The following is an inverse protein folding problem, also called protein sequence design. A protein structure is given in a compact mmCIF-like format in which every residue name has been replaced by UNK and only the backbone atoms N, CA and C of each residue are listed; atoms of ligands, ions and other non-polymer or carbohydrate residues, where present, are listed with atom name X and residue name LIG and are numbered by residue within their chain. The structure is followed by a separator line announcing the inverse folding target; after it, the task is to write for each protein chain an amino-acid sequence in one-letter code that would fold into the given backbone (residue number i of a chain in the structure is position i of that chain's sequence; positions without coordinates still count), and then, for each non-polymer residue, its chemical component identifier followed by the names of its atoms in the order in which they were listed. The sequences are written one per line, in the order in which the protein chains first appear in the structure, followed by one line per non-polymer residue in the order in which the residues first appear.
data_IF_740034544767
#
_entry.id   IF_740034544767
#
_cell.length_a   1.000
_cell.length_b   1.000
_cell.length_c   1.000
_cell.angle_alpha   90.00
_cell.angle_beta   90.00
_cell.angle_gamma   90.00
#
_symmetry.space_group_name_H-M   'P 1'
#
loop_
_entity.id
_entity.type
_entity.pdbx_description
1 polymer ?
#
# COMPACT_ATOMS: atom_id res chain seq x y z
N UNK A 1 -4.07 -23.19 -23.45
CA UNK A 1 -3.25 -22.48 -22.09
C UNK A 1 -4.12 -21.96 -21.47
N UNK A 2 -4.42 -21.74 -19.93
CA UNK A 2 -5.07 -20.99 -19.35
C UNK A 2 -3.85 -19.72 -19.21
N UNK A 3 -4.49 -18.70 -19.81
CA UNK A 3 -3.34 -17.22 -19.59
C UNK A 3 -3.95 -16.66 -18.33
N UNK A 4 -4.83 -17.05 -17.43
CA UNK A 4 -5.32 -16.47 -15.81
C UNK A 4 -3.94 -15.62 -15.31
N UNK A 5 -3.30 -16.97 -14.64
CA UNK A 5 -2.28 -16.37 -13.85
C UNK A 5 -1.16 -15.95 -14.50
N UNK A 6 -0.97 -15.34 -16.13
CA UNK A 6 -0.32 -14.30 -16.77
C UNK A 6 -0.98 -12.90 -16.48
N UNK A 7 -2.67 -12.90 -17.01
CA UNK A 7 -3.42 -11.71 -16.81
C UNK A 7 -2.77 -11.09 -15.77
N UNK A 8 -3.43 -12.03 -14.58
CA UNK A 8 -3.22 -11.46 -13.04
C UNK A 8 -1.72 -10.53 -12.85
N UNK A 9 -0.59 -11.32 -13.12
CA UNK A 9 1.22 -10.97 -12.62
C UNK A 9 0.91 -9.50 -13.86
N UNK A 10 0.34 -9.68 -14.83
CA UNK A 10 0.76 -7.72 -15.60
C UNK A 10 -0.46 -6.90 -15.04
N UNK A 11 -1.41 -7.51 -14.62
CA UNK A 11 -2.60 -6.12 -13.88
C UNK A 11 -2.07 -5.75 -12.24
N UNK A 12 -1.13 -6.62 -11.74
CA UNK A 12 -0.97 -5.96 -10.32
C UNK A 12 0.66 -5.62 -11.06
N UNK A 13 1.59 -6.07 -11.94
CA UNK A 13 2.44 -5.09 -12.66
C UNK A 13 2.23 -3.63 -12.93
N UNK A 14 1.21 -3.42 -13.56
CA UNK A 14 0.29 -2.22 -14.05
C UNK A 14 0.11 -1.69 -12.92
N UNK A 15 -0.77 -1.84 -12.14
CA UNK A 15 -1.13 -1.29 -10.87
C UNK A 15 0.29 -0.87 -9.92
N UNK A 16 1.15 -1.60 -9.86
CA UNK A 16 2.31 -1.02 -9.08
C UNK A 16 2.98 0.02 -9.76
N UNK A 17 2.99 0.24 -11.03
CA UNK A 17 3.72 0.92 -11.76
C UNK A 17 2.94 2.32 -11.85
N UNK A 18 1.73 1.95 -11.91
CA UNK A 18 0.55 3.47 -11.22
C UNK A 18 0.85 3.74 -10.21
N UNK A 19 0.82 3.33 -9.13
CA UNK A 19 1.40 3.60 -7.88
C UNK A 19 2.58 4.05 -7.66
N UNK A 20 3.15 3.77 -8.50
CA UNK A 20 4.60 4.48 -8.40
C UNK A 20 4.96 5.96 -8.93
N UNK A 21 3.94 5.68 -10.12
CA UNK A 21 3.98 7.42 -10.92
C UNK A 21 3.73 8.11 -10.10
N UNK A 22 2.51 8.07 -9.03
CA UNK A 22 1.22 8.85 -8.35
C UNK A 22 2.01 9.11 -6.80
N UNK A 23 3.82 8.34 -6.68
CA UNK A 23 4.47 8.71 -5.89
C UNK A 23 5.33 9.76 -6.14
N UNK A 24 5.72 10.35 -7.51
CA UNK A 24 6.49 11.26 -7.62
C UNK A 24 5.89 12.31 -7.30
N UNK A 25 6.37 13.73 -6.69
CA UNK A 25 6.43 14.75 -6.77
C UNK A 25 6.48 15.31 -7.83
N UNK A 26 6.01 16.02 -8.06
CA UNK A 26 5.76 17.27 -9.18
C UNK A 26 6.13 16.34 -10.31
N UNK A 27 5.39 15.34 -10.87
CA UNK A 27 5.09 15.13 -12.00
C UNK A 27 5.06 15.75 -13.71
N UNK A 28 6.22 15.92 -14.18
CA UNK A 28 6.17 17.00 -15.53
C UNK A 28 7.65 17.52 -15.62
N UNK A 29 7.62 18.69 -16.80
CA UNK A 29 8.70 19.19 -17.21
C UNK A 29 9.00 19.97 -16.25
N UNK A 30 10.33 20.23 -15.65
CA UNK A 30 10.88 21.34 -14.81
C UNK A 30 11.26 22.33 -16.05
N UNK A 31 10.81 23.75 -15.75
CA UNK A 31 10.46 25.10 -16.03
C UNK A 31 11.54 25.89 -14.95
N UNK A 32 12.77 26.97 -15.18
CA UNK A 32 12.93 28.10 -14.38
C UNK A 32 12.44 29.38 -15.44
N UNK A 33 11.77 29.95 -14.08
CA UNK A 33 11.38 31.46 -14.23
C UNK A 33 12.00 32.42 -13.57
N UNK A 34 12.28 33.54 -13.60
CA UNK A 34 13.29 34.71 -12.96
C UNK A 34 12.39 35.49 -12.99
N UNK A 35 12.20 36.09 -12.26
CA UNK A 35 11.79 37.92 -12.32
C UNK A 35 12.85 38.81 -11.29
N UNK A 36 12.01 40.26 -11.25
CA UNK A 36 13.18 40.73 -10.25
C UNK A 36 13.95 40.24 -9.04
N UNK A 37 12.56 39.59 -8.27
CA UNK A 37 12.46 39.30 -6.66
C UNK A 37 13.62 37.74 -6.88
N UNK A 38 14.22 36.97 -7.94
CA UNK A 38 14.63 35.96 -7.71
C UNK A 38 14.51 34.59 -9.20
N UNK A 39 14.64 33.29 -8.99
CA UNK A 39 14.77 32.48 -9.63
C UNK A 39 14.06 30.99 -8.88
N UNK A 40 13.04 31.26 -9.80
CA UNK A 40 11.29 30.47 -9.43
C UNK A 40 11.24 28.80 -9.93
N UNK A 41 11.42 27.60 -9.57
CA UNK A 41 11.18 26.28 -10.36
C UNK A 41 9.31 26.12 -10.07
N UNK A 42 9.21 25.67 -11.59
CA UNK A 42 7.93 25.52 -11.83
C UNK A 42 7.74 23.80 -12.17
N UNK A 43 6.91 23.51 -12.45
CA UNK A 43 7.12 22.36 -13.48
C UNK A 43 5.79 22.44 -14.39
N UNK A 44 5.89 21.99 -15.89
CA UNK A 44 4.88 22.10 -16.78
C UNK A 44 4.04 21.17 -16.99
N UNK A 45 3.43 20.46 -16.86
CA UNK A 45 2.59 19.28 -17.82
C UNK A 45 1.46 19.70 -18.26
N UNK A 46 1.26 18.91 -18.97
CA UNK A 46 0.18 18.24 -20.51
C UNK A 46 -1.55 18.10 -19.52
N UNK A 47 -2.18 18.15 -19.44
CA UNK A 47 -3.43 18.18 -19.23
C UNK A 47 -4.34 17.96 -20.12
N UNK A 48 -4.57 16.74 -20.53
CA UNK A 48 -5.70 17.10 -22.01
C UNK A 48 -5.32 18.13 -23.36
N UNK A 49 -5.67 18.72 -23.63
CA UNK A 49 -5.25 19.82 -24.39
C UNK A 49 -4.85 20.80 -24.14
N UNK A 50 -5.11 21.14 -22.29
CA UNK A 50 -4.44 22.27 -21.48
C UNK A 50 -2.84 21.72 -21.12
N UNK A 51 -2.03 23.02 -21.03
CA UNK A 51 -0.83 23.15 -20.96
C UNK A 51 -0.72 23.85 -19.30
N UNK A 52 -0.38 23.38 -18.16
CA UNK A 52 -0.36 23.69 -16.68
C UNK A 52 0.81 23.93 -16.18
N UNK A 53 0.89 25.00 -15.79
CA UNK A 53 2.43 25.28 -15.25
C UNK A 53 2.39 25.25 -13.32
N UNK A 54 3.02 24.75 -13.07
CA UNK A 54 2.42 24.43 -11.42
C UNK A 54 3.78 25.16 -10.71
N UNK A 55 3.60 25.97 -9.83
CA UNK A 55 5.11 26.71 -8.70
C UNK A 55 5.71 25.90 -7.81
N UNK A 56 6.72 25.35 -7.74
CA UNK A 56 7.29 24.38 -6.92
C UNK A 56 8.17 25.21 -6.03
N UNK A 57 8.95 26.27 -5.95
CA UNK A 57 9.69 26.36 -4.89
C UNK A 57 10.59 27.51 -5.55
N UNK A 58 11.84 28.01 -4.51
CA UNK A 58 12.48 29.26 -5.05
C UNK A 58 13.44 27.74 -5.84
N UNK A 59 14.22 28.80 -6.41
CA UNK A 59 15.38 27.59 -7.67
C UNK A 59 16.60 27.62 -6.47
N UNK A 60 16.73 25.92 -6.11
CA UNK A 60 17.83 25.64 -5.95
C UNK A 60 18.36 24.20 -6.51
N UNK A 61 19.70 24.14 -6.91
CA UNK A 61 20.57 22.87 -7.71
C UNK A 61 20.00 21.72 -7.37
N UNK A 62 19.89 21.42 -6.08
CA UNK A 62 19.28 20.43 -5.31
C UNK A 62 18.01 19.69 -5.77
N UNK A 63 16.68 20.91 -5.95
CA UNK A 63 15.78 20.98 -6.38
C UNK A 63 15.56 20.59 -7.22
N UNK A 64 16.31 21.37 -8.49
CA UNK A 64 16.32 21.80 -10.01
C UNK A 64 16.48 20.05 -10.28
N UNK A 65 17.80 19.37 -9.80
CA UNK A 65 17.76 17.89 -10.30
C UNK A 65 17.33 16.57 -9.67
N UNK A 66 16.44 17.60 -8.61
CA UNK A 66 15.38 15.98 -8.10
C UNK A 66 13.95 15.79 -9.03
N UNK A 67 13.88 17.35 -9.42
CA UNK A 67 12.89 17.81 -10.27
C UNK A 67 13.25 16.82 -11.81
N UNK A 68 14.15 17.27 -11.86
CA UNK A 68 14.96 16.75 -13.41
C UNK A 68 15.00 14.88 -13.41
N UNK A 69 15.50 14.40 -12.41
CA UNK A 69 15.04 12.69 -11.87
C UNK A 69 13.46 12.67 -11.82
N UNK A 70 12.77 13.05 -11.45
CA UNK A 70 11.63 12.75 -10.93
C UNK A 70 10.54 12.31 -12.62
N UNK A 71 11.08 13.56 -13.93
CA UNK A 71 10.41 13.99 -14.90
C UNK A 71 11.17 12.43 -15.36
N UNK A 72 12.21 12.11 -15.52
CA UNK A 72 13.09 10.98 -16.59
C UNK A 72 12.73 9.93 -15.62
N UNK A 73 11.87 9.36 -14.62
CA UNK A 73 11.86 8.79 -13.94
C UNK A 73 9.88 8.82 -14.45
N UNK A 74 9.28 9.22 -14.57
CA UNK A 74 7.73 9.60 -14.64
C UNK A 74 7.69 8.91 -16.10
N UNK A 75 9.08 9.35 -17.13
CA UNK A 75 8.34 9.04 -18.51
C UNK A 75 9.04 7.11 -18.66
N UNK A 76 10.06 7.38 -17.99
CA UNK A 76 10.22 5.35 -17.80
C UNK A 76 9.36 4.62 -17.07
N UNK A 77 8.70 5.00 -16.25
CA UNK A 77 7.18 4.14 -15.47
C UNK A 77 6.01 4.10 -17.24
N UNK A 78 5.91 5.56 -17.55
CA UNK A 78 4.73 5.39 -18.34
C UNK A 78 5.14 4.34 -19.56
N UNK A 79 6.77 4.20 -19.83
CA UNK A 79 6.95 3.59 -21.21
C UNK A 79 6.51 2.01 -20.37
N UNK A 80 6.91 1.89 -19.03
CA UNK A 80 6.34 0.05 -18.91
C UNK A 80 4.93 0.48 -18.68
N UNK A 81 4.29 1.13 -18.78
CA UNK A 81 3.28 0.82 -18.04
C UNK A 81 2.53 0.55 -19.78
N UNK A 82 2.79 1.17 -20.90
CA UNK A 82 2.21 0.82 -22.46
C UNK A 82 2.92 -0.36 -22.48
N UNK A 83 4.19 -0.99 -21.99
CA UNK A 83 4.56 -2.30 -22.46
C UNK A 83 3.24 -2.92 -21.84
N UNK A 84 3.27 -3.32 -20.91
CA UNK A 84 2.29 -4.10 -20.08
C UNK A 84 0.56 -4.18 -20.60
N UNK A 85 0.37 -2.72 -20.93
CA UNK A 85 -1.05 -2.66 -21.65
C UNK A 85 -1.37 -3.35 -23.11
N UNK A 86 -0.03 -3.61 -23.49
CA UNK A 86 0.19 -4.10 -25.42
C UNK A 86 0.00 -5.24 -24.75
N UNK A 87 0.87 -5.85 -23.71
CA UNK A 87 1.07 -7.11 -23.47
C UNK A 87 -0.29 -7.79 -22.67
N UNK A 88 -1.07 -6.92 -22.12
CA UNK A 88 -2.11 -7.76 -21.51
C UNK A 88 -3.27 -7.73 -23.13
N UNK A 89 -3.51 -6.43 -23.97
CA UNK A 89 -4.31 -6.86 -24.90
C UNK A 89 -3.94 -7.95 -26.31
N UNK A 90 -2.62 -8.40 -26.26
CA UNK A 90 -2.20 -9.55 -26.98
C UNK A 90 -2.66 -11.19 -26.28
N UNK A 91 -2.84 -10.81 -24.73
CA UNK A 91 -3.40 -11.99 -24.13
C UNK A 91 -5.16 -12.01 -23.87
N UNK A 92 -5.62 -11.10 -24.77
CA UNK A 92 -7.27 -10.94 -25.39
C UNK A 92 -7.85 -10.40 -23.62
N UNK A 93 -7.23 -9.56 -22.72
CA UNK A 93 -7.71 -9.06 -21.41
C UNK A 93 -8.57 -7.82 -21.90
N UNK A 94 -9.89 -7.93 -21.43
CA UNK A 94 -10.81 -6.80 -21.64
C UNK A 94 -10.86 -6.32 -20.41
N UNK A 95 -10.96 -5.17 -19.73
CA UNK A 95 -11.38 -4.67 -18.88
C UNK A 95 -12.86 -4.57 -18.01
N UNK A 96 -13.43 -5.34 -16.84
CA UNK A 96 -14.38 -6.09 -16.69
C UNK A 96 -14.71 -4.14 -15.93
N UNK A 97 -16.05 -4.23 -15.72
CA UNK A 97 -16.36 -3.19 -14.81
C UNK A 97 -17.13 -3.53 -13.74
N UNK A 98 -16.22 -2.83 -12.44
CA UNK A 98 -16.23 -3.23 -11.39
C UNK A 98 -17.66 -3.02 -10.56
N UNK A 99 -18.66 -4.05 -10.37
CA UNK A 99 -19.75 -3.28 -9.63
C UNK A 99 -20.50 -1.79 -8.76
N UNK A 100 -21.38 -1.25 -9.04
CA UNK A 100 -21.55 -0.23 -8.49
C UNK A 100 -21.21 -0.32 -6.80
N UNK A 101 -21.44 -1.13 -6.31
CA UNK A 101 -21.49 -1.03 -5.26
C UNK A 101 -19.73 -1.02 -4.72
N UNK A 102 -18.70 -1.84 -5.37
CA UNK A 102 -17.62 -1.75 -5.08
C UNK A 102 -16.86 -0.37 -5.54
N UNK A 103 -17.50 0.50 -6.51
CA UNK A 103 -17.18 1.43 -6.94
C UNK A 103 -17.18 2.55 -6.02
N UNK A 104 -18.35 1.99 -5.17
CA UNK A 104 -19.19 3.34 -4.35
C UNK A 104 -17.79 3.40 -3.02
N UNK A 105 -17.40 1.59 -3.13
CA UNK A 105 -16.79 1.54 -1.61
C UNK A 105 -14.93 1.41 -1.82
N UNK A 106 -14.73 1.70 -3.62
CA UNK A 106 -13.63 2.63 -3.70
C UNK A 106 -13.28 3.88 -3.65
N UNK A 107 -14.79 4.74 -3.82
CA UNK A 107 -14.08 5.93 -3.65
C UNK A 107 -14.52 6.40 -2.15
N UNK A 108 -15.15 5.48 -1.59
CA UNK A 108 -14.69 5.75 0.13
C UNK A 108 -13.82 5.62 0.26
N UNK A 109 -12.99 4.29 0.36
CA UNK A 109 -11.68 3.56 0.40
C UNK A 109 -10.92 5.13 0.26
N UNK A 110 -10.71 5.48 -0.47
CA UNK A 110 -10.24 6.60 -1.45
C UNK A 110 -9.99 7.86 -0.75
N UNK A 111 -10.78 8.24 -0.09
CA UNK A 111 -11.28 9.66 0.21
C UNK A 111 -10.64 9.32 1.51
N UNK A 112 -10.84 8.14 2.55
CA UNK A 112 -10.30 7.68 4.06
C UNK A 112 -8.86 7.48 3.83
N UNK A 113 -8.23 7.39 2.76
CA UNK A 113 -6.74 6.80 2.42
C UNK A 113 -5.41 7.50 3.35
N UNK A 114 -5.54 8.37 3.40
CA UNK A 114 -4.54 9.52 4.21
C UNK A 114 -4.81 9.26 5.39
N UNK A 115 -6.12 9.29 5.98
CA UNK A 115 -6.33 9.02 7.56
C UNK A 115 -6.35 7.43 7.62
N UNK A 116 -6.24 6.57 6.75
CA UNK A 116 -5.81 4.97 7.14
C UNK A 116 -4.42 4.68 7.16
N UNK A 117 -3.63 5.42 6.37
CA UNK A 117 -2.45 5.30 6.84
C UNK A 117 -1.74 6.06 7.75
N UNK A 118 -2.26 7.54 8.27
CA UNK A 118 -1.92 7.31 9.55
C UNK A 118 -2.11 6.49 10.77
N UNK A 119 -3.37 6.51 10.77
CA UNK A 119 -3.96 5.45 12.06
C UNK A 119 -3.19 3.98 11.61
N UNK A 120 -2.57 3.42 10.53
CA UNK A 120 -1.51 2.42 10.24
C UNK A 120 -0.29 2.57 10.69
N UNK A 121 0.09 3.98 10.19
CA UNK A 121 1.52 4.52 11.11
C UNK A 121 1.42 4.49 12.28
N UNK A 122 0.97 4.60 12.92
CA UNK A 122 0.35 4.99 14.60
C UNK A 122 0.54 3.36 15.24
N UNK A 123 -0.18 2.49 14.54
CA UNK A 123 -0.15 1.05 15.00
C UNK A 123 1.35 0.60 15.21
N UNK A 124 2.15 0.96 13.87
CA UNK A 124 3.61 0.79 13.84
C UNK A 124 4.12 1.39 14.93
N UNK A 125 4.00 2.38 15.90
CA UNK A 125 5.10 2.97 16.91
C UNK A 125 5.37 4.40 16.05
N UNK A 126 4.84 4.86 14.76
CA UNK A 126 5.76 5.87 13.99
C UNK A 126 5.19 7.36 14.92
N UNK A 127 6.37 8.27 15.08
CA UNK A 127 5.97 9.43 15.83
C UNK A 127 5.37 9.92 14.90
N UNK A 128 3.91 10.34 14.76
CA UNK A 128 3.73 11.48 13.85
C UNK A 128 2.09 11.75 14.26
N UNK A 129 1.48 13.03 13.62
CA UNK A 129 0.16 13.39 13.47
C UNK A 129 -0.24 13.22 12.51
N UNK A 130 -1.67 13.48 12.35
CA UNK A 130 -1.91 13.49 11.57
C UNK A 130 -2.13 14.13 10.10
N UNK A 131 -1.45 15.56 10.48
CA UNK A 131 -1.36 16.84 9.56
C UNK A 131 0.44 16.47 8.89
N UNK A 132 1.27 15.66 9.95
CA UNK A 132 2.87 15.46 9.47
C UNK A 132 2.21 14.25 8.31
N UNK A 133 1.64 13.49 8.86
CA UNK A 133 1.35 12.77 7.71
C UNK A 133 0.92 13.37 6.39
N UNK A 134 0.14 13.95 6.24
CA UNK A 134 -0.82 14.87 5.20
C UNK A 134 0.29 15.17 4.22
N UNK A 135 1.37 16.04 4.89
CA UNK A 135 2.41 16.37 4.62
C UNK A 135 3.32 15.92 3.74
N UNK A 136 3.80 14.41 4.62
CA UNK A 136 5.07 13.53 3.93
C UNK A 136 4.13 13.12 2.64
N UNK A 137 2.77 12.72 2.24
CA UNK A 137 2.10 12.02 1.52
C UNK A 137 1.75 12.64 0.48
N UNK A 138 1.61 14.38 0.67
CA UNK A 138 1.44 15.37 -0.46
C UNK A 138 2.76 15.86 -0.77
N UNK A 139 3.25 16.23 -0.12
CA UNK A 139 4.86 17.22 -0.36
C UNK A 139 5.81 16.67 -0.18
N UNK A 140 5.80 15.57 0.33
CA UNK A 140 7.20 14.84 0.89
C UNK A 140 8.10 15.92 1.98
N UNK A 141 7.40 16.89 2.25
CA UNK A 141 8.35 17.54 3.62
C UNK A 141 7.32 17.18 4.89
N UNK A 142 9.06 17.01 5.51
CA UNK A 142 8.06 17.34 7.04
C UNK A 142 9.55 17.54 7.98
N UNK A 143 9.08 18.12 9.17
CA UNK A 143 9.70 18.59 10.16
C UNK A 143 9.53 17.50 11.34
N UNK A 144 10.44 17.56 12.37
CA UNK A 144 10.83 16.11 13.68
C UNK A 144 10.05 14.95 13.36
N UNK A 145 9.92 14.20 12.15
CA UNK A 145 10.16 13.05 11.68
C UNK A 145 11.39 12.24 11.31
N UNK A 146 11.75 11.30 11.55
CA UNK A 146 12.83 10.62 11.02
C UNK A 146 12.50 10.01 9.89
N UNK A 147 13.85 9.81 8.75
CA UNK A 147 13.76 8.78 7.78
C UNK A 147 13.28 8.12 7.30
N UNK A 148 13.36 7.43 8.73
CA UNK A 148 13.05 6.01 8.41
C UNK A 148 11.30 5.92 8.68
N UNK A 149 11.00 6.60 9.14
CA UNK A 149 9.22 6.87 9.56
C UNK A 149 9.02 7.65 8.21
N UNK A 150 9.58 8.18 7.60
CA UNK A 150 8.93 9.02 6.45
C UNK A 150 8.72 7.90 5.57
N UNK A 151 10.08 6.91 5.32
CA UNK A 151 9.65 6.13 4.13
C UNK A 151 9.03 4.82 4.73
N UNK A 152 8.36 4.92 5.89
CA UNK A 152 7.12 4.05 6.27
C UNK A 152 5.78 4.40 5.67
N UNK A 153 5.60 5.78 6.12
CA UNK A 153 4.32 6.38 5.91
C UNK A 153 4.68 6.11 3.48
N UNK A 154 5.60 6.78 2.85
CA UNK A 154 5.38 6.49 1.75
C UNK A 154 5.21 4.87 1.27
N UNK A 155 6.19 4.18 2.10
CA UNK A 155 5.64 2.77 1.45
C UNK A 155 4.03 2.23 2.22
N UNK A 156 3.64 2.94 3.23
CA UNK A 156 1.78 2.60 3.26
C UNK A 156 1.13 3.37 2.40
N UNK A 157 1.70 4.59 1.87
CA UNK A 157 0.81 5.25 0.81
C UNK A 157 1.03 4.40 -0.62
N UNK A 158 2.64 3.67 -1.01
CA UNK A 158 2.38 2.92 -2.39
C UNK A 158 1.36 1.46 -1.95
N UNK A 159 1.40 0.90 -1.15
CA UNK A 159 0.85 -0.02 -0.68
C UNK A 159 -0.48 0.00 -1.05
N UNK A 160 -1.38 1.20 -0.27
CA UNK A 160 -2.63 1.52 -0.66
C UNK A 160 -3.10 2.38 -2.24
N UNK A 161 -2.24 2.81 -2.68
CA UNK A 161 -2.26 3.19 -4.00
C UNK A 161 -2.74 2.02 -4.73
N UNK A 162 -1.53 0.83 -4.62
CA UNK A 162 -1.94 -0.59 -5.12
C UNK A 162 -3.11 -1.48 -5.19
N UNK A 163 -3.28 -1.27 -3.77
CA UNK A 163 -4.59 -1.78 -3.51
C UNK A 163 -6.00 -1.32 -4.05
N UNK A 164 -5.87 0.04 -4.26
CA UNK A 164 -7.14 0.90 -4.39
C UNK A 164 -6.92 0.83 -6.12
N UNK A 165 -6.29 0.42 -6.58
CA UNK A 165 -6.26 0.28 -8.35
C UNK A 165 -7.61 -0.80 -8.67
N UNK A 166 -8.14 -0.29 -9.27
CA UNK A 166 -9.13 -0.85 -10.38
C UNK A 166 -8.74 -2.53 -11.06
N UNK A 167 -7.70 -2.64 -11.65
CA UNK A 167 -7.25 -4.00 -11.87
C UNK A 167 -7.17 -4.68 -10.56
N UNK A 168 -5.96 -4.16 -9.26
CA UNK A 168 -5.75 -5.05 -7.72
C UNK A 168 -7.07 -5.63 -7.86
N UNK A 169 -8.17 -4.84 -7.78
CA UNK A 169 -9.82 -4.81 -6.68
C UNK A 169 -10.37 -6.31 -7.53
N UNK A 170 -10.22 -6.53 -9.22
CA UNK A 170 -10.68 -7.62 -9.71
C UNK A 170 -9.72 -8.95 -9.49
N UNK A 171 -8.71 -8.94 -8.63
CA UNK A 171 -8.09 -9.68 -8.24
C UNK A 171 -8.40 -10.22 -7.49
N UNK A 172 -7.97 -11.54 -7.05
CA UNK A 172 -8.26 -12.42 -5.74
C UNK A 172 -7.57 -12.08 -4.94
N UNK A 173 -8.11 -11.57 -3.92
CA UNK A 173 -7.05 -11.78 -2.96
C UNK A 173 -6.22 -13.41 -2.33
N UNK A 174 -5.72 -13.37 -3.02
CA UNK A 174 -4.68 -14.74 -2.66
C UNK A 174 -2.98 -14.74 -1.99
N UNK A 175 -2.58 -15.47 -1.73
CA UNK A 175 -1.32 -15.70 -1.18
C UNK A 175 -0.34 -14.27 -1.98
N UNK A 176 -0.33 -14.20 -3.29
CA UNK A 176 0.37 -13.57 -4.22
C UNK A 176 -0.26 -11.75 -3.97
N UNK A 177 -1.11 -11.07 -3.89
CA UNK A 177 -1.38 -9.81 -3.51
C UNK A 177 -0.89 -9.95 -2.09
N UNK A 178 -0.68 -10.70 -0.73
CA UNK A 178 -0.65 -10.30 0.45
C UNK A 178 1.12 -10.47 0.18
N UNK A 179 1.80 -11.11 -0.70
CA UNK A 179 3.26 -10.76 -0.71
C UNK A 179 4.01 -9.89 -1.69
N UNK A 180 3.00 -9.37 -2.59
CA UNK A 180 2.98 -7.95 -2.76
C UNK A 180 2.87 -6.95 -2.04
N UNK A 181 1.82 -6.86 -1.27
CA UNK A 181 1.34 -6.17 -0.18
C UNK A 181 2.98 -6.09 0.63
N UNK A 182 3.37 -7.12 1.14
CA UNK A 182 4.60 -7.14 2.35
C UNK A 182 5.80 -6.49 1.39
N UNK A 183 5.99 -6.81 0.30
CA UNK A 183 7.35 -6.35 -0.60
C UNK A 183 7.00 -4.76 -0.90
N UNK A 184 6.32 -3.99 -0.89
CA UNK A 184 5.63 -2.50 -0.71
C UNK A 184 6.34 -2.09 0.36
N UNK A 185 5.25 -2.20 1.69
CA UNK A 185 5.65 -1.88 2.85
C UNK A 185 6.91 -2.00 3.58
N UNK A 186 7.99 -3.11 3.00
CA UNK A 186 8.97 -3.17 3.22
C UNK A 186 10.14 -2.54 2.37
N UNK A 187 9.16 -1.40 1.32
CA UNK A 187 10.78 -0.71 0.06
C UNK A 187 11.43 -0.62 0.76
N UNK A 188 13.01 -0.50 0.30
CA UNK A 188 14.08 0.40 1.07
C UNK A 188 14.54 -0.46 2.34
N UNK A 189 14.13 -1.37 3.02
CA UNK A 189 14.08 -1.56 4.42
C UNK A 189 14.82 -3.19 4.16
N UNK A 190 14.10 -4.35 3.37
CA UNK A 190 14.43 -5.71 3.39
C UNK A 190 14.37 -6.13 1.92
N UNK A 191 15.67 -6.14 1.44
CA UNK A 191 15.80 -6.74 -0.17
C UNK A 191 14.50 -8.04 -0.46
N UNK A 192 14.89 -8.61 0.81
CA UNK A 192 13.53 -10.16 0.71
C UNK A 192 12.09 -9.47 0.84
N UNK A 193 11.95 -8.60 0.99
CA UNK A 193 10.50 -8.14 0.98
C UNK A 193 9.29 -8.58 0.32
N UNK A 194 8.46 -9.35 1.18
CA UNK A 194 7.33 -10.20 0.50
C UNK A 194 8.00 -11.41 0.35
N UNK A 195 8.40 -11.89 0.59
CA UNK A 195 8.71 -13.25 0.55
C UNK A 195 8.65 -13.66 2.06
N UNK A 196 8.42 -15.74 2.27
CA UNK A 196 7.91 -15.65 3.23
C UNK A 196 9.47 -16.05 3.94
N UNK A 197 9.62 -15.96 5.27
CA UNK A 197 10.52 -15.90 6.04
C UNK A 197 11.01 -17.54 6.43
N UNK A 198 12.16 -17.87 6.41
CA UNK A 198 12.71 -18.79 7.09
C UNK A 198 13.84 -18.60 8.40
N UNK A 199 13.53 -18.13 9.04
CA UNK A 199 14.26 -17.98 10.58
C UNK A 199 13.51 -17.25 11.55
N UNK A 200 13.50 -17.24 12.59
CA UNK A 200 12.71 -17.38 13.86
C UNK A 200 12.59 -15.61 13.87
N UNK A 201 11.79 -15.32 14.11
CA UNK A 201 11.12 -13.70 14.58
C UNK A 201 10.90 -13.48 16.03
N UNK A 202 10.90 -12.26 16.48
CA UNK A 202 10.36 -11.81 17.98
C UNK A 202 9.75 -11.32 17.34
N UNK A 203 8.54 -10.85 18.80
CA UNK A 203 7.67 -10.12 18.71
C UNK A 203 7.40 -9.30 20.15
N UNK A 204 7.34 -7.65 20.07
CA UNK A 204 7.83 -6.99 20.83
C UNK A 204 6.64 -6.85 21.66
N UNK A 205 7.18 -6.82 22.98
CA UNK A 205 6.37 -7.41 24.21
C UNK A 205 5.44 -8.62 24.69
N UNK A 206 6.33 -9.60 23.99
CA UNK A 206 5.63 -10.99 24.61
C UNK A 206 6.52 -11.81 24.04
N UNK A 207 6.84 -12.80 25.18
CA UNK A 207 7.64 -14.21 24.56
C UNK A 207 7.61 -15.05 23.81
N UNK A 208 6.42 -15.16 23.02
CA UNK A 208 5.67 -15.59 21.96
C UNK A 208 7.02 -15.68 21.19
N UNK A 209 7.40 -16.76 20.89
CA UNK A 209 8.30 -17.04 19.17
C UNK A 209 7.16 -17.65 18.28
N UNK A 210 6.75 -17.04 17.37
CA UNK A 210 5.72 -17.74 16.24
C UNK A 210 6.55 -18.85 15.53
N UNK A 211 5.93 -20.24 14.75
CA UNK A 211 7.06 -21.09 14.24
C UNK A 211 7.36 -20.37 12.96
N UNK A 212 8.45 -20.91 12.63
CA UNK A 212 8.58 -20.94 10.67
C UNK A 212 7.02 -20.89 9.87
N UNK A 213 6.49 -20.41 9.16
CA UNK A 213 6.01 -20.54 8.17
C UNK A 213 6.27 -21.13 7.07
N UNK A 214 5.21 -22.22 6.41
CA UNK A 214 5.36 -23.06 5.59
C UNK A 214 4.29 -22.52 4.61
N UNK A 215 4.92 -22.31 3.42
CA UNK A 215 4.27 -21.44 2.59
C UNK A 215 3.02 -22.33 1.60
N UNK A 216 2.92 -23.67 2.26
CA UNK A 216 2.00 -24.46 1.24
C UNK A 216 0.46 -24.24 1.90
N UNK A 217 0.96 -24.74 3.47
CA UNK A 217 0.12 -24.53 4.78
C UNK A 217 -0.90 -22.76 4.82
N UNK A 218 0.09 -21.77 5.02
CA UNK A 218 -0.15 -20.55 4.57
C UNK A 218 -1.08 -20.26 4.00
N UNK A 219 -0.60 -20.53 1.97
CA UNK A 219 -1.79 -20.90 0.92
C UNK A 219 -2.89 -21.38 1.19
N UNK A 220 -2.95 -22.48 2.01
CA UNK A 220 -4.30 -23.38 2.29
C UNK A 220 -4.97 -22.42 3.18
N UNK A 221 -4.70 -21.81 4.17
CA UNK A 221 -5.41 -21.26 5.36
C UNK A 221 -5.87 -19.88 5.21
N UNK A 222 -5.08 -19.39 4.17
CA UNK A 222 -5.68 -18.22 3.15
C UNK A 222 -6.91 -18.56 2.58
N UNK A 223 -6.87 -19.42 1.98
CA UNK A 223 -7.93 -19.80 0.59
C UNK A 223 -8.92 -20.06 1.84
N UNK A 224 -8.84 -21.12 2.91
CA UNK A 224 -9.81 -21.65 3.95
C UNK A 224 -10.76 -20.39 4.58
N UNK A 225 -9.75 -19.48 4.81
CA UNK A 225 -10.47 -17.84 5.37
C UNK A 225 -11.43 -17.44 4.29
N UNK A 226 -10.93 -17.31 2.86
CA UNK A 226 -11.26 -16.25 2.30
C UNK A 226 -12.62 -17.15 1.36
N UNK A 227 -12.86 -18.90 1.85
CA UNK A 227 -13.90 -19.38 1.45
C UNK A 227 -15.49 -19.86 2.37
N UNK A 228 -14.76 -19.04 3.64
CA UNK A 228 -15.78 -19.38 4.45
C UNK A 228 -17.29 -18.77 4.47
N UNK A 229 -18.22 -19.50 4.55
CA UNK A 229 -19.72 -18.78 4.88
C UNK A 229 -19.96 -17.88 5.70
N UNK A 230 -19.73 -16.44 5.70
CA UNK A 230 -19.42 -15.47 6.95
C UNK A 230 -19.52 -14.01 6.58
N UNK A 231 -20.07 -13.11 7.14
CA UNK A 231 -19.91 -11.77 6.70
C UNK A 231 -18.57 -11.53 5.85
N UNK A 232 -18.64 -10.13 5.00
CA UNK A 232 -16.62 -10.09 4.56
C UNK A 232 -15.81 -9.24 5.35
N UNK A 233 -16.99 -8.70 6.53
CA UNK A 233 -16.21 -8.05 7.83
C UNK A 233 -15.42 -9.05 8.52
N UNK A 234 -16.18 -10.48 8.83
CA UNK A 234 -15.63 -11.42 10.08
C UNK A 234 -14.16 -11.80 8.94
N UNK A 235 -14.34 -12.17 7.66
CA UNK A 235 -13.36 -12.91 7.08
C UNK A 235 -12.13 -12.15 7.12
N UNK A 236 -12.48 -10.39 6.57
CA UNK A 236 -11.37 -9.30 6.63
C UNK A 236 -10.93 -9.26 7.61
N UNK A 237 -11.36 -9.49 8.99
CA UNK A 237 -11.28 -9.60 10.71
C UNK A 237 -10.22 -10.99 10.97
N UNK A 238 -10.56 -11.83 10.48
CA UNK A 238 -9.89 -13.20 10.53
C UNK A 238 -8.20 -13.25 9.32
N UNK A 239 -8.50 -12.68 8.31
CA UNK A 239 -7.60 -12.72 7.70
C UNK A 239 -6.45 -11.60 8.00
N UNK A 240 -6.85 -10.41 8.93
CA UNK A 240 -5.78 -10.02 9.64
C UNK A 240 -5.11 -10.43 10.14
N UNK A 241 -5.73 -11.05 11.36
CA UNK A 241 -5.53 -11.45 12.80
C UNK A 241 -4.62 -12.96 12.81
N UNK A 242 -4.60 -13.81 11.46
CA UNK A 242 -4.38 -14.76 11.23
C UNK A 242 -2.73 -14.45 10.55
N UNK A 243 -3.17 -13.30 9.62
CA UNK A 243 -1.63 -12.82 9.01
C UNK A 243 -0.42 -12.46 10.31
N UNK A 244 -1.18 -12.14 11.02
CA UNK A 244 -0.54 -10.91 12.03
C UNK A 244 0.34 -12.27 13.33
N UNK A 245 -0.65 -13.34 13.51
CA UNK A 245 -0.33 -14.56 14.06
C UNK A 245 0.98 -15.20 13.54
N UNK A 246 0.52 -15.43 12.37
CA UNK A 246 1.47 -16.50 11.59
C UNK A 246 3.01 -15.43 11.56
N UNK A 247 2.64 -13.89 11.44
CA UNK A 247 4.44 -13.50 11.03
C UNK A 247 5.48 -13.89 10.27
N UNK A 248 4.05 -14.40 9.03
CA UNK A 248 4.93 -14.65 7.88
C UNK A 248 5.97 -14.10 6.99
N UNK A 249 6.48 -12.82 7.16
CA UNK A 249 7.49 -12.29 6.67
C UNK A 249 8.22 -11.50 7.82
N UNK A 250 9.89 -11.72 7.47
CA UNK A 250 10.96 -11.18 8.13
C UNK A 250 10.25 -9.48 9.27
N UNK A 251 9.18 -9.30 8.15
CA UNK A 251 8.63 -7.63 9.02
C UNK A 251 7.96 -6.97 8.48
N UNK A 252 7.06 -5.92 9.04
CA UNK A 252 5.87 -5.81 7.90
C UNK A 252 4.52 -6.63 8.21
N UNK A 253 4.65 -7.40 8.96
CA UNK A 253 3.41 -8.20 9.66
C UNK A 253 2.67 -7.44 9.22
N UNK A 254 2.13 -6.69 10.64
CA UNK A 254 1.10 -6.04 10.84
C UNK A 254 0.65 -4.97 9.30
N UNK A 255 1.56 -4.40 9.40
CA UNK A 255 1.25 -3.06 7.45
C UNK A 255 0.43 -3.91 6.75
N UNK A 256 1.35 -4.89 6.14
CA UNK A 256 0.53 -6.21 5.26
C UNK A 256 -0.55 -6.46 5.88
N UNK A 257 -0.54 -7.19 6.71
CA UNK A 257 -1.81 -7.80 7.20
C UNK A 257 -3.39 -6.90 7.17
N UNK A 258 -3.47 -5.78 7.43
CA UNK A 258 -4.22 -4.46 7.39
C UNK A 258 -4.72 -4.47 5.82
N UNK A 259 -3.15 -4.37 5.12
CA UNK A 259 -3.91 -4.18 3.54
C UNK A 259 -4.51 -4.67 3.35
N UNK A 260 -4.09 -5.83 3.14
CA UNK A 260 -4.41 -7.11 2.56
C UNK A 260 -5.63 -7.64 3.28
N UNK A 261 -6.37 -7.66 4.41
CA UNK A 261 -7.57 -7.36 4.83
C UNK A 261 -8.67 -6.49 4.21
N UNK A 262 -8.10 -5.42 3.83
CA UNK A 262 -9.13 -4.06 3.00
C UNK A 262 -9.34 -4.79 2.02
N UNK A 263 -7.66 -5.17 1.34
CA UNK A 263 -7.90 -5.33 -0.28
C UNK A 263 -9.47 -6.44 -0.56
N UNK A 264 -9.29 -7.52 0.14
CA UNK A 264 -10.35 -8.13 0.47
C UNK A 264 -11.86 -7.75 1.04
N UNK A 265 -12.11 -6.89 1.90
CA UNK A 265 -12.90 -6.17 2.22
C UNK A 265 -13.79 -5.25 1.30
N UNK A 266 -12.63 -4.15 0.59
CA UNK A 266 -13.11 -3.49 -0.48
C UNK A 266 -13.57 -4.20 -1.76
N UNK A 267 -12.94 -5.21 -2.39
CA UNK A 267 -13.61 -5.74 -3.04
C UNK A 267 -14.55 -6.35 -3.37
N UNK A 268 -15.23 -6.91 -1.61
CA UNK A 268 -16.74 -7.11 -1.95
C UNK A 268 -17.63 -6.30 -1.11
N UNK A 269 -17.26 -4.84 -1.38
CA UNK A 269 -18.17 -3.51 -0.82
C UNK A 269 -18.48 -3.87 0.19
N UNK A 270 -17.79 -4.32 1.34
CA UNK A 270 -17.78 -4.39 2.78
C UNK A 270 -17.08 -3.31 3.84
N UNK A 271 -16.74 -2.29 3.20
CA UNK A 271 -16.29 -0.97 3.98
C UNK A 271 -14.67 -1.21 4.06
N UNK A 272 -14.27 -0.42 5.00
CA UNK A 272 -12.89 -0.23 5.67
C UNK A 272 -12.59 -0.95 7.13
N UNK A 273 -11.33 -1.42 7.16
CA UNK A 273 -11.13 -2.01 8.38
C UNK A 273 -9.86 -1.66 8.78
N UNK A 274 -10.56 -0.69 9.86
CA UNK A 274 -8.98 0.56 10.66
C UNK A 274 -8.98 0.17 11.94
N UNK A 275 -7.87 0.48 12.29
CA UNK A 275 -7.63 0.76 13.93
C UNK A 275 -7.42 1.77 14.50
N UNK A 276 -8.53 3.22 15.09
CA UNK A 276 -8.17 3.85 15.57
C UNK A 276 -7.27 4.61 16.44
N UNK A 277 -6.01 5.20 16.08
CA UNK A 277 -5.36 5.43 16.81
C UNK A 277 -5.91 5.58 18.31
N UNK A 278 -6.94 6.33 18.81
CA UNK A 278 -7.13 5.54 20.25
C UNK A 278 -7.26 4.42 20.72
N UNK A 279 -7.76 3.58 20.12
CA UNK A 279 -7.77 2.79 19.99
C UNK A 279 -6.52 1.60 19.98
N UNK A 280 -5.70 2.20 19.54
CA UNK A 280 -4.31 1.12 19.32
C UNK A 280 -3.79 0.71 20.46
N UNK A 281 -3.54 0.99 21.80
CA UNK A 281 -3.02 0.52 23.62
C UNK A 281 -4.12 -0.94 23.64
N UNK A 282 -5.30 -0.53 23.07
CA UNK A 282 -5.99 -1.95 23.77
C UNK A 282 -6.01 -2.79 22.59
N UNK A 283 -5.95 -2.37 21.36
CA UNK A 283 -6.18 -3.62 20.03
C UNK A 283 -4.40 -4.02 20.39
N UNK A 284 -3.06 -2.93 20.41
CA UNK A 284 -1.98 -4.37 20.42
C UNK A 284 -1.63 -5.11 22.26
N UNK A 285 -2.78 -4.93 22.92
CA UNK A 285 -3.09 -5.42 24.53
C UNK A 285 -3.38 -6.64 23.75
N UNK A 286 -5.03 -6.36 23.68
CA UNK A 286 -5.30 -7.47 23.21
C UNK A 286 -4.47 -8.73 21.54
N UNK A 287 -3.93 -8.17 21.29
CA UNK A 287 -3.07 -8.82 19.76
C UNK A 287 -1.92 -9.36 20.81
N UNK A 288 -1.34 -9.23 21.78
CA UNK A 288 -0.40 -10.13 22.67
C UNK A 288 -1.32 -11.10 23.13
N UNK A 289 -2.14 -11.12 24.08
CA UNK A 289 -2.96 -12.27 24.67
C UNK A 289 -3.47 -13.39 23.29
N UNK A 290 -3.74 -12.54 22.49
CA UNK A 290 -3.93 -13.52 21.07
C UNK A 290 -2.84 -14.40 21.05
N UNK A 291 -1.44 -14.35 20.89
CA UNK A 291 -0.37 -14.07 20.24
C UNK A 291 -0.02 -15.39 21.22
N UNK A 292 -0.34 -15.04 22.78
CA UNK A 292 0.37 -16.52 24.02
C UNK A 292 -1.22 -17.63 23.87
N UNK A 293 -2.34 -17.16 23.81
CA UNK A 293 -3.60 -17.95 24.57
C UNK A 293 -4.19 -18.50 23.09
N UNK A 294 -3.86 -17.52 21.83
CA UNK A 294 -4.19 -18.52 20.69
C UNK A 294 -6.02 -18.21 20.81
N UNK A 295 -6.26 -17.81 21.72
CA UNK A 295 -7.71 -17.41 21.50
C UNK A 295 -7.99 -16.11 20.98
N UNK A 296 -8.63 -15.89 19.52
CA UNK A 296 -8.69 -14.35 19.46
C UNK A 296 -10.31 -14.39 19.05
N UNK A 297 -11.49 -14.76 20.55
CA UNK A 297 -12.08 -14.21 20.31
C UNK A 297 -12.65 -12.76 21.28
N UNK A 298 -11.51 -12.44 21.94
CA UNK A 298 -11.86 -10.66 22.36
C UNK A 298 -11.21 -10.01 21.61
N UNK A 299 -10.20 -9.91 20.73
CA UNK A 299 -9.98 -9.43 19.69
C UNK A 299 -10.56 -9.35 18.67
N UNK A 300 -11.60 -10.18 17.87
CA UNK A 300 -12.42 -10.11 17.42
C UNK A 300 -13.96 -9.19 17.85
N UNK A 301 -13.96 -9.13 18.44
CA UNK A 301 -15.45 -8.05 19.65
C UNK A 301 -14.83 -7.08 19.35
N UNK A 302 -13.94 -6.60 19.95
CA UNK A 302 -13.22 -4.99 19.60
C UNK A 302 -13.12 -4.43 18.60
#
# INVERSE_FOLDING_TARGET
MNNYPVIQELLEQRADLYARLKLLAYDGTPEIKENKSGKYLYVRKRVGSRVTSTYVDVYSDTLYQLLLRNNAEAKNLRKQIRKVEKALAEKGFTENELSPDVLLNLDFARMNMKLSIYEQAVLEGVATSFPQTEDIIENGKVNGVTASDVQKILNLKHAWEFILDKDVLQVKSDYSILCHIAKLVNEGFFASGGRIRGVPVTIGGTSYIPPIPIETVVIENILEIINRNDEPINIAVELCLYCMNTQIFNDGNKRASVIFANHYLISKAGGLLVIPENHVPEFKKLLIKYYEDKDNGEIKEF
#
